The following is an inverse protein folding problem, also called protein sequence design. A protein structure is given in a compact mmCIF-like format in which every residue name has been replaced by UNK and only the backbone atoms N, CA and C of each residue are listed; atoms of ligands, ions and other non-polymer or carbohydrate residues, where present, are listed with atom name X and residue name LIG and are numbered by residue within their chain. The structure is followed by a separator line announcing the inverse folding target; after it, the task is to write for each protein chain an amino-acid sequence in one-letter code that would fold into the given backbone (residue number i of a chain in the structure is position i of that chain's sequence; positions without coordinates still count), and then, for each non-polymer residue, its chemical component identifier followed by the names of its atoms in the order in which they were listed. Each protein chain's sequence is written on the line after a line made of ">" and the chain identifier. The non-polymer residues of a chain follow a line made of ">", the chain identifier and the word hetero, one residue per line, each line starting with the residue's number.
data_IF_299360278556
#
_entry.id   IF_299360278556
#
_cell.length_a   1.000
_cell.length_b   1.000
_cell.length_c   1.000
_cell.angle_alpha   90.00
_cell.angle_beta   90.00
_cell.angle_gamma   90.00
#
_symmetry.space_group_name_H-M   'P 1'
#
loop_
_entity.id
_entity.type
_entity.pdbx_description
1 polymer ?
#
# COMPACT_ATOMS: atom_id res chain seq x y z
N UNK A 1 -45.09 -44.94 62.77
CA UNK A 1 -44.54 -43.54 62.47
C UNK A 1 -42.96 -43.61 61.61
N UNK A 2 -43.09 -42.93 60.51
CA UNK A 2 -41.91 -42.90 59.60
C UNK A 2 -41.72 -41.95 59.03
N UNK A 3 -40.94 -41.11 59.87
CA UNK A 3 -40.59 -39.71 59.19
C UNK A 3 -39.29 -40.00 57.89
N UNK A 4 -40.28 -38.98 56.61
CA UNK A 4 -39.29 -39.38 55.42
C UNK A 4 -39.09 -37.83 55.35
N UNK A 5 -37.32 -38.19 54.99
CA UNK A 5 -36.71 -36.95 55.22
C UNK A 5 -36.53 -36.48 53.53
N UNK A 6 -37.08 -35.51 53.36
CA UNK A 6 -36.94 -34.56 51.84
C UNK A 6 -35.47 -33.93 51.36
N UNK A 7 -34.56 -34.64 50.95
CA UNK A 7 -33.54 -33.59 50.69
C UNK A 7 -34.21 -32.71 49.14
N UNK A 8 -33.81 -31.60 49.31
CA UNK A 8 -33.75 -30.67 48.01
C UNK A 8 -32.03 -30.91 47.73
N UNK A 9 -32.04 -31.19 46.66
CA UNK A 9 -30.61 -30.98 45.73
C UNK A 9 -31.33 -29.70 45.59
N UNK A 10 -30.18 -28.58 45.51
CA UNK A 10 -29.93 -27.51 45.21
C UNK A 10 -28.76 -27.42 43.69
N UNK A 11 -29.58 -27.74 42.45
CA UNK A 11 -28.34 -27.52 41.44
C UNK A 11 -28.42 -25.98 40.93
N UNK A 12 -26.66 -26.07 41.18
CA UNK A 12 -26.43 -24.82 41.05
C UNK A 12 -25.67 -24.87 39.77
N UNK A 13 -26.81 -23.98 38.63
CA UNK A 13 -26.04 -23.92 37.14
C UNK A 13 -25.02 -22.70 36.73
N UNK A 14 -23.77 -23.34 36.65
CA UNK A 14 -22.67 -22.27 36.30
C UNK A 14 -22.96 -22.03 34.61
N UNK A 15 -23.39 -21.11 34.81
CA UNK A 15 -23.19 -19.89 33.05
C UNK A 15 -21.52 -19.43 32.90
N UNK A 16 -20.99 -20.58 32.53
CA UNK A 16 -19.60 -20.40 31.98
C UNK A 16 -20.13 -19.30 30.71
N UNK A 17 -19.78 -17.97 31.16
CA UNK A 17 -20.00 -17.03 29.95
C UNK A 17 -18.71 -16.75 29.14
N UNK A 18 -18.65 -17.59 27.83
CA UNK A 18 -17.93 -17.89 26.73
C UNK A 18 -17.54 -16.06 26.66
N UNK A 19 -16.56 -15.51 27.21
CA UNK A 19 -16.17 -14.19 26.69
C UNK A 19 -15.80 -14.33 25.30
N UNK A 20 -16.44 -14.04 24.32
CA UNK A 20 -16.12 -13.70 22.68
C UNK A 20 -14.99 -12.26 22.60
N UNK A 21 -13.99 -12.82 23.13
CA UNK A 21 -12.69 -11.57 23.18
C UNK A 21 -12.70 -11.57 21.67
N UNK A 22 -12.98 -10.39 21.13
CA UNK A 22 -12.81 -10.49 19.74
C UNK A 22 -11.53 -10.07 19.61
N UNK A 23 -11.34 -10.79 19.30
CA UNK A 23 -9.55 -10.67 18.89
C UNK A 23 -9.17 -9.24 17.86
N UNK A 24 -8.75 -8.50 18.43
CA UNK A 24 -8.61 -7.28 17.76
C UNK A 24 -7.75 -7.47 16.58
N UNK A 25 -8.35 -6.93 15.33
CA UNK A 25 -7.90 -7.15 14.10
C UNK A 25 -5.96 -6.82 13.97
N UNK A 26 -5.21 -7.87 14.18
CA UNK A 26 -3.60 -6.84 14.00
C UNK A 26 -3.18 -5.93 13.07
N UNK A 27 -2.74 -5.04 13.32
CA UNK A 27 -2.58 -4.06 12.52
C UNK A 27 -1.96 -4.12 11.10
N UNK A 28 -2.00 -3.44 10.03
CA UNK A 28 -1.25 -3.67 8.71
C UNK A 28 -0.37 -2.94 8.55
N UNK A 29 0.89 -3.76 8.65
CA UNK A 29 2.43 -3.35 8.38
C UNK A 29 2.61 -2.43 6.95
N UNK A 30 2.79 -1.73 6.17
CA UNK A 30 3.46 -0.54 5.09
C UNK A 30 4.65 -1.11 5.06
N UNK A 31 5.57 -0.94 4.05
CA UNK A 31 6.97 -0.12 4.28
C UNK A 31 7.23 0.42 2.78
N UNK A 32 8.55 0.76 2.92
CA UNK A 32 9.32 1.30 2.42
C UNK A 32 10.29 0.32 1.67
N UNK A 33 10.36 0.44 0.15
CA UNK A 33 11.48 -0.09 0.20
C UNK A 33 12.76 0.22 -0.16
N UNK A 34 13.30 -0.40 0.35
CA UNK A 34 15.26 -0.07 -0.14
C UNK A 34 15.59 -1.04 -1.30
N UNK A 35 16.03 -0.48 -2.24
CA UNK A 35 16.82 -1.30 -3.84
C UNK A 35 17.57 -1.04 -4.25
N UNK A 36 17.87 -1.44 -5.96
CA UNK A 36 19.17 -0.93 -6.03
C UNK A 36 20.56 -1.02 -5.24
N UNK A 37 20.53 -1.47 -4.37
CA UNK A 37 21.57 -1.48 -3.12
C UNK A 37 20.95 -0.48 -1.86
N UNK A 38 21.32 0.67 -2.19
CA UNK A 38 20.21 1.37 -0.88
C UNK A 38 19.87 2.78 -1.48
N UNK A 39 19.28 2.50 -2.86
CA UNK A 39 18.15 3.35 -2.91
C UNK A 39 17.06 3.54 -2.17
N UNK A 40 16.36 4.63 -1.31
CA UNK A 40 15.05 4.44 -0.33
C UNK A 40 14.04 5.51 -0.27
N UNK A 41 12.72 4.58 -0.43
CA UNK A 41 11.75 5.22 -0.53
C UNK A 41 11.51 6.17 0.42
N UNK A 42 11.51 7.63 0.13
CA UNK A 42 11.65 8.53 1.67
C UNK A 42 10.30 9.20 1.46
N UNK A 43 9.89 9.59 0.11
CA UNK A 43 9.09 10.67 -0.28
C UNK A 43 7.36 10.12 0.21
N UNK A 44 6.87 9.20 1.07
CA UNK A 44 5.62 9.29 1.39
C UNK A 44 5.80 9.20 2.93
N UNK A 45 5.05 10.06 3.36
CA UNK A 45 5.05 10.39 4.82
C UNK A 45 3.47 9.09 5.58
N UNK A 46 4.32 9.35 7.31
CA UNK A 46 3.58 9.19 8.30
C UNK A 46 2.14 9.19 8.00
N UNK A 47 1.57 10.85 7.47
CA UNK A 47 0.37 10.83 7.59
C UNK A 47 -0.52 10.58 6.47
N UNK A 48 -0.13 9.75 5.45
CA UNK A 48 -1.02 8.71 4.46
C UNK A 48 -1.32 7.61 5.17
N UNK A 49 -0.86 6.84 6.14
CA UNK A 49 -0.88 5.77 6.87
C UNK A 49 -1.98 6.38 8.32
N UNK A 50 -1.64 7.47 8.44
CA UNK A 50 -2.74 8.11 9.72
C UNK A 50 -3.90 8.53 8.66
N UNK A 51 -4.06 9.08 7.52
CA UNK A 51 -5.34 8.74 7.01
C UNK A 51 -5.83 7.84 6.60
N UNK A 52 -5.36 7.08 6.08
CA UNK A 52 -6.06 5.29 6.04
C UNK A 52 -6.90 5.16 7.17
N UNK A 53 -6.54 5.28 8.27
CA UNK A 53 -6.64 4.74 9.70
C UNK A 53 -7.95 5.94 9.67
N UNK A 54 -8.51 6.61 9.49
CA UNK A 54 -9.28 8.08 9.35
C UNK A 54 -10.12 8.00 8.65
N UNK A 55 -9.92 7.33 7.42
CA UNK A 55 -11.24 7.48 6.15
C UNK A 55 -11.31 6.04 6.23
N UNK A 56 -11.01 4.74 6.68
CA UNK A 56 -11.50 3.43 6.86
C UNK A 56 -11.52 2.67 8.27
N UNK A 57 -12.27 1.72 8.37
CA UNK A 57 -12.03 1.19 9.32
C UNK A 57 -10.81 -0.05 9.70
N UNK A 58 -9.53 0.01 8.42
CA UNK A 58 -8.52 -0.96 8.22
C UNK A 58 -7.85 -0.23 9.37
N UNK A 59 -7.49 -1.03 10.69
CA UNK A 59 -5.99 -1.05 10.98
C UNK A 59 -4.92 -0.87 10.13
N UNK A 60 -3.83 0.32 10.54
CA UNK A 60 -2.83 0.61 9.80
C UNK A 60 -1.79 0.41 11.23
N UNK A 61 -0.77 -0.06 10.81
CA UNK A 61 0.73 0.67 11.51
C UNK A 61 0.34 2.17 11.42
N UNK A 62 1.13 3.00 12.08
CA UNK A 62 1.15 4.74 11.69
C UNK A 62 2.56 4.89 11.09
N UNK A 63 3.38 4.08 10.92
CA UNK A 63 4.53 3.57 10.28
C UNK A 63 5.01 3.21 9.14
N UNK A 64 5.45 3.60 8.53
CA UNK A 64 6.18 3.10 7.47
C UNK A 64 7.52 2.06 7.65
N UNK A 65 7.81 0.85 7.37
CA UNK A 65 8.67 -0.13 8.13
C UNK A 65 10.02 0.11 6.93
N UNK A 66 11.22 0.36 7.05
CA UNK A 66 11.90 0.18 5.71
C UNK A 66 12.41 -1.24 5.07
N UNK A 67 12.37 -2.09 4.41
CA UNK A 67 12.53 -3.30 4.12
C UNK A 67 13.21 -3.41 2.82
N UNK A 68 14.19 -4.42 2.93
CA UNK A 68 15.40 -4.29 1.68
C UNK A 68 13.92 -5.64 0.27
N UNK A 69 14.37 -5.29 -0.55
CA UNK A 69 13.77 -5.53 -1.86
C UNK A 69 14.38 -6.98 -2.16
N UNK A 70 15.69 -7.29 -1.63
CA UNK A 70 16.07 -8.58 -1.85
C UNK A 70 15.92 -9.93 -0.52
N UNK A 71 15.15 -9.08 0.27
CA UNK A 71 14.44 -9.98 1.59
C UNK A 71 13.67 -10.78 1.91
N UNK A 72 13.57 -11.83 2.42
CA UNK A 72 12.31 -12.22 2.45
C UNK A 72 11.22 -11.99 3.30
N UNK A 73 11.81 -10.97 4.31
CA UNK A 73 11.12 -10.14 5.04
C UNK A 73 10.01 -9.30 4.18
N UNK A 74 10.24 -9.05 2.95
CA UNK A 74 9.49 -8.18 1.95
C UNK A 74 8.01 -8.81 2.54
N UNK A 75 7.73 -10.27 2.33
CA UNK A 75 6.72 -10.74 2.31
C UNK A 75 5.91 -10.93 3.55
N UNK A 76 6.90 -10.06 4.21
CA UNK A 76 5.62 -9.81 5.90
C UNK A 76 4.66 -8.64 5.70
N UNK A 77 4.84 -7.51 4.36
CA UNK A 77 4.41 -6.43 4.32
C UNK A 77 3.03 -6.79 2.88
N UNK A 78 1.64 -6.74 2.89
CA UNK A 78 1.05 -7.03 1.96
C UNK A 78 1.03 -5.75 1.12
N UNK A 79 1.45 -4.36 1.44
CA UNK A 79 1.65 -3.68 0.86
C UNK A 79 2.94 -2.49 1.07
N UNK A 80 3.35 -2.26 -0.01
CA UNK A 80 4.76 -1.50 -0.24
C UNK A 80 5.06 -0.27 -1.15
N UNK A 81 5.58 0.70 -0.57
CA UNK A 81 5.69 2.01 -1.51
C UNK A 81 7.31 2.14 -2.03
N UNK A 82 7.87 2.64 -3.40
CA UNK A 82 8.71 2.52 -4.19
C UNK A 82 8.80 3.80 -4.97
N UNK A 83 9.72 4.53 -4.96
CA UNK A 83 10.31 6.10 -4.86
C UNK A 83 11.44 6.57 -4.71
N UNK A 84 11.97 7.42 -6.21
CA UNK A 84 13.31 7.85 -6.10
C UNK A 84 13.15 8.48 -7.32
N UNK A 85 14.63 9.80 -7.13
CA UNK A 85 14.72 10.51 -8.68
C UNK A 85 15.57 10.13 -9.52
N UNK A 86 16.67 9.00 -8.93
CA UNK A 86 17.59 8.51 -10.19
C UNK A 86 17.59 7.53 -10.86
N UNK A 87 18.66 7.43 -11.81
CA UNK A 87 18.71 5.99 -12.53
C UNK A 87 18.67 5.00 -11.82
N UNK A 88 17.69 3.97 -11.98
CA UNK A 88 18.76 3.04 -11.27
C UNK A 88 18.40 1.49 -11.99
N UNK A 89 19.03 0.43 -11.31
CA UNK A 89 19.15 -1.30 -11.82
C UNK A 89 18.74 -1.98 -10.80
N UNK A 90 17.98 -2.86 -11.05
CA UNK A 90 17.61 -3.87 -9.48
C UNK A 90 18.25 -4.88 -10.57
N UNK A 91 18.90 -5.72 -9.18
CA UNK A 91 19.42 -6.97 -9.15
C UNK A 91 18.66 -7.85 -9.60
N UNK A 92 19.07 -9.55 -10.14
CA UNK A 92 18.52 -10.66 -10.28
C UNK A 92 17.64 -10.52 -9.42
N UNK A 93 18.05 -11.01 -7.79
CA UNK A 93 17.49 -11.20 -6.80
C UNK A 93 16.37 -10.07 -6.58
N UNK A 94 17.01 -9.07 -6.43
CA UNK A 94 15.41 -8.01 -6.77
C UNK A 94 14.19 -7.70 -7.65
N UNK A 95 14.71 -8.69 -9.04
CA UNK A 95 13.41 -8.55 -9.92
C UNK A 95 12.71 -10.10 -9.08
N UNK A 96 13.57 -10.93 -9.01
CA UNK A 96 13.09 -12.34 -8.46
C UNK A 96 11.70 -12.16 -7.38
N UNK A 97 12.18 -11.53 -6.47
CA UNK A 97 11.59 -11.00 -5.33
C UNK A 97 9.85 -10.26 -5.31
N UNK A 98 10.66 -8.93 -6.51
CA UNK A 98 9.69 -8.36 -6.80
C UNK A 98 8.49 -9.05 -7.71
N UNK A 99 8.66 -10.08 -8.27
CA UNK A 99 7.76 -10.69 -9.19
C UNK A 99 7.24 -11.80 -8.50
N UNK A 100 7.81 -12.34 -7.01
CA UNK A 100 7.39 -13.30 -6.26
C UNK A 100 6.17 -12.77 -5.60
N UNK A 101 6.54 -11.68 -5.07
CA UNK A 101 6.20 -10.63 -4.13
C UNK A 101 4.25 -10.19 -4.78
N UNK A 102 4.78 -9.62 -5.99
CA UNK A 102 3.54 -8.98 -6.83
C UNK A 102 2.52 -10.30 -7.68
N UNK A 103 2.69 -11.44 -7.63
CA UNK A 103 2.13 -12.95 -7.88
C UNK A 103 1.48 -13.53 -6.52
N UNK A 104 1.80 -13.33 -5.55
CA UNK A 104 1.83 -13.96 -4.54
C UNK A 104 0.83 -13.13 -3.31
N UNK A 105 0.21 -12.37 -4.32
CA UNK A 105 -0.52 -11.33 -3.39
C UNK A 105 -0.15 -9.44 -2.62
N UNK A 106 1.20 -9.70 -2.71
CA UNK A 106 0.98 -8.37 -2.17
C UNK A 106 1.66 -7.37 -3.18
N UNK A 107 1.31 -5.88 -2.95
CA UNK A 107 1.46 -4.43 -3.87
C UNK A 107 1.89 -3.94 -3.60
N UNK A 108 2.65 -3.05 -4.66
CA UNK A 108 3.16 -2.06 -4.81
C UNK A 108 2.57 -0.72 -5.45
N UNK A 109 3.12 0.19 -4.48
CA UNK A 109 2.72 1.61 -4.86
C UNK A 109 4.21 2.47 -5.30
N UNK A 110 4.12 2.53 -6.43
CA UNK A 110 5.40 2.93 -7.28
C UNK A 110 5.14 4.58 -7.60
N UNK A 111 5.72 5.62 -7.37
CA UNK A 111 5.84 6.90 -8.02
C UNK A 111 7.02 7.74 -8.33
N UNK A 112 7.16 8.43 -9.28
CA UNK A 112 8.71 9.13 -9.42
C UNK A 112 8.73 10.54 -8.60
N UNK A 113 9.83 10.44 -8.01
CA UNK A 113 9.80 11.21 -6.83
C UNK A 113 10.14 12.12 -7.93
N UNK A 114 10.00 13.78 -7.47
CA UNK A 114 9.85 15.25 -7.71
C UNK A 114 9.09 15.04 -9.43
N UNK A 115 8.78 14.03 -10.01
CA UNK A 115 8.83 13.82 -11.38
C UNK A 115 9.76 13.50 -12.22
N UNK A 116 10.39 12.75 -11.44
CA UNK A 116 11.71 12.96 -12.22
C UNK A 116 11.35 11.71 -13.74
N UNK A 117 11.91 12.22 -14.82
CA UNK A 117 12.23 11.68 -15.79
C UNK A 117 13.09 10.73 -15.91
N UNK A 118 14.38 10.16 -15.06
CA UNK A 118 15.30 9.60 -14.93
C UNK A 118 14.71 8.34 -14.26
N UNK A 119 13.86 8.04 -13.30
CA UNK A 119 13.52 7.78 -12.45
C UNK A 119 12.32 7.13 -12.99
N UNK A 120 11.47 7.60 -14.12
CA UNK A 120 10.31 7.12 -14.76
C UNK A 120 10.82 6.01 -15.53
N UNK A 121 12.03 6.24 -16.70
CA UNK A 121 12.52 4.91 -17.62
C UNK A 121 13.11 4.46 -16.66
N UNK A 122 13.37 4.32 -16.10
CA UNK A 122 14.28 2.99 -14.76
C UNK A 122 13.34 2.28 -14.50
N UNK A 123 12.28 2.75 -13.92
CA UNK A 123 10.92 1.83 -13.61
C UNK A 123 10.46 1.37 -14.32
N UNK A 124 10.29 1.60 -15.52
CA UNK A 124 9.45 1.27 -16.72
C UNK A 124 10.51 -0.22 -17.25
N UNK A 125 11.89 0.33 -17.73
CA UNK A 125 12.55 -0.82 -18.04
C UNK A 125 13.00 -2.02 -16.98
N UNK A 126 12.56 -1.59 -15.54
CA UNK A 126 12.91 -2.51 -14.35
C UNK A 126 11.23 -3.68 -14.37
N UNK A 127 10.53 -2.83 -14.41
CA UNK A 127 9.15 -3.34 -14.08
C UNK A 127 8.86 -4.32 -15.26
N UNK A 128 9.06 -3.85 -16.52
CA UNK A 128 8.90 -4.59 -17.88
C UNK A 128 9.54 -6.09 -17.75
N UNK A 129 10.67 -6.04 -16.95
CA UNK A 129 11.81 -7.24 -16.89
C UNK A 129 11.11 -8.33 -15.55
N UNK A 130 10.89 -7.24 -14.21
CA UNK A 130 10.14 -8.40 -13.49
C UNK A 130 8.22 -9.09 -14.11
N UNK A 131 7.64 -8.42 -15.03
CA UNK A 131 6.54 -8.11 -15.26
C UNK A 131 6.39 -8.59 -17.03
N UNK A 132 6.98 -9.29 -17.56
CA UNK A 132 6.59 -9.10 -19.37
C UNK A 132 5.73 -9.15 -19.62
N UNK A 133 4.86 -10.29 -19.15
CA UNK A 133 3.64 -10.85 -19.67
C UNK A 133 2.40 -9.82 -19.31
N UNK A 134 2.75 -8.83 -18.37
CA UNK A 134 1.81 -8.08 -17.57
C UNK A 134 1.86 -6.46 -18.15
N UNK A 135 1.98 -5.49 -18.77
CA UNK A 135 2.59 -4.55 -19.15
C UNK A 135 1.55 -3.66 -18.41
N UNK A 136 2.45 -2.22 -18.36
CA UNK A 136 2.17 -1.02 -17.19
C UNK A 136 1.42 -0.57 -18.33
N UNK A 137 -0.53 -0.78 -17.74
CA UNK A 137 -1.70 -0.03 -18.59
C UNK A 137 -2.09 1.27 -17.36
N UNK A 138 -2.45 2.37 -18.53
CA UNK A 138 -3.30 3.21 -17.98
C UNK A 138 -4.78 2.57 -17.84
N UNK A 139 -4.66 3.00 -16.29
CA UNK A 139 -5.95 2.31 -15.26
C UNK A 139 -6.91 3.35 -15.65
N UNK A 140 -8.14 3.18 -16.31
CA UNK A 140 -9.35 3.54 -16.80
C UNK A 140 -9.80 4.41 -15.53
N UNK A 141 -10.45 5.91 -16.36
CA UNK A 141 -11.24 6.79 -14.87
C UNK A 141 -12.33 5.76 -14.39
N UNK A 142 -13.27 4.46 -14.99
CA UNK A 142 -14.05 4.44 -14.69
C UNK A 142 -13.81 3.01 -13.28
N UNK A 143 -12.29 2.89 -12.85
CA UNK A 143 -11.78 1.86 -11.92
C UNK A 143 -11.90 2.14 -10.59
N UNK A 144 -12.69 0.96 -9.83
CA UNK A 144 -12.96 0.91 -8.47
C UNK A 144 -11.82 1.95 -7.74
N UNK A 145 -10.36 2.23 -8.55
CA UNK A 145 -9.25 2.62 -7.37
C UNK A 145 -9.88 3.99 -7.10
N UNK A 146 -10.43 4.90 -8.02
CA UNK A 146 -10.70 6.39 -8.15
C UNK A 146 -11.90 6.70 -7.33
N UNK A 147 -12.48 5.35 -6.78
CA UNK A 147 -13.50 5.26 -5.88
C UNK A 147 -13.91 4.31 -4.47
N UNK A 148 -13.05 4.08 -4.31
CA UNK A 148 -12.57 3.17 -2.80
C UNK A 148 -13.12 3.77 -1.64
N UNK A 149 -12.77 4.87 -1.31
CA UNK A 149 -12.79 5.39 -0.02
C UNK A 149 -13.32 6.75 -0.58
N UNK A 150 -12.46 7.62 -1.36
CA UNK A 150 -12.73 9.14 -1.82
C UNK A 150 -13.14 9.00 -3.58
N UNK A 151 -14.01 9.75 -3.74
CA UNK A 151 -14.19 10.18 -4.89
C UNK A 151 -13.74 11.16 -5.53
N UNK A 152 -12.50 9.91 -6.83
CA UNK A 152 -11.58 10.93 -7.36
C UNK A 152 -11.95 11.36 -8.72
N UNK A 153 -12.69 12.36 -9.41
CA UNK A 153 -12.67 12.93 -10.99
C UNK A 153 -11.95 12.79 -12.10
N UNK A 154 -10.58 13.62 -11.05
CA UNK A 154 -9.51 13.94 -11.22
C UNK A 154 -8.60 14.12 -11.00
N UNK A 155 -7.37 13.68 -11.57
CA UNK A 155 -5.81 14.31 -10.70
C UNK A 155 -5.54 15.60 -10.83
N UNK A 156 -5.18 16.29 -9.86
CA UNK A 156 -4.70 17.48 -9.55
C UNK A 156 -3.39 18.36 -10.01
N UNK A 157 -2.72 18.78 -10.62
CA UNK A 157 -1.41 18.72 -10.67
C UNK A 157 -0.80 20.50 -10.37
N UNK A 158 -0.03 20.44 -9.14
CA UNK A 158 0.53 21.47 -8.53
C UNK A 158 1.00 22.75 -9.46
N UNK A 159 1.55 22.24 -10.76
CA UNK A 159 1.83 23.10 -11.72
C UNK A 159 1.09 22.54 -13.17
N UNK A 160 1.65 23.49 -14.26
CA UNK A 160 0.85 22.84 -15.58
C UNK A 160 1.82 22.25 -16.19
N UNK A 161 1.24 21.22 -16.64
CA UNK A 161 2.28 19.91 -17.61
C UNK A 161 0.88 19.06 -18.66
N UNK A 162 1.15 18.26 -19.22
CA UNK A 162 0.57 16.90 -19.59
C UNK A 162 -0.43 16.28 -18.28
N UNK A 163 -1.89 15.99 -18.86
CA UNK A 163 -2.56 15.61 -18.08
C UNK A 163 -1.82 14.19 -17.21
N UNK A 164 -1.88 13.96 -15.49
CA UNK A 164 -1.85 13.24 -15.02
C UNK A 164 -2.89 11.83 -15.01
N UNK A 165 -1.99 10.79 -14.75
CA UNK A 165 -2.78 9.74 -15.54
C UNK A 165 -2.03 8.41 -14.40
N UNK A 166 -2.99 7.56 -13.62
CA UNK A 166 -2.13 6.10 -13.09
C UNK A 166 -2.26 5.12 -13.78
N UNK A 167 -0.99 4.24 -14.14
CA UNK A 167 -1.06 3.14 -14.44
C UNK A 167 -0.96 2.17 -13.63
N UNK A 168 -1.01 1.23 -14.20
CA UNK A 168 -1.33 -0.54 -12.94
C UNK A 168 -0.72 -1.51 -13.81
N UNK A 169 -0.75 -2.57 -13.30
CA UNK A 169 -0.33 -3.74 -13.58
C UNK A 169 -1.15 -4.59 -13.21
N UNK A 170 -1.93 -5.62 -13.89
CA UNK A 170 -2.85 -6.34 -13.48
C UNK A 170 -2.44 -7.66 -13.60
N UNK A 171 -2.78 -8.39 -12.51
CA UNK A 171 -2.65 -9.81 -12.15
C UNK A 171 -3.85 -10.63 -11.38
N UNK A 172 -4.29 -11.67 -12.12
CA UNK A 172 -5.39 -12.53 -12.14
C UNK A 172 -6.80 -11.51 -11.62
N UNK A 173 -6.93 -10.94 -12.63
CA UNK A 173 -8.13 -9.70 -12.29
C UNK A 173 -8.18 -9.31 -11.56
N UNK A 174 -7.07 -8.68 -10.62
CA UNK A 174 -6.81 -7.42 -9.79
C UNK A 174 -5.83 -6.60 -10.11
N UNK A 175 -5.57 -5.10 -10.02
CA UNK A 175 -3.83 -4.56 -10.11
C UNK A 175 -3.36 -4.93 -8.69
N UNK A 176 -2.32 -5.03 -9.17
CA UNK A 176 -1.40 -5.89 -7.99
C UNK A 176 0.04 -4.35 -8.19
N UNK A 177 0.29 -3.81 -9.18
CA UNK A 177 0.92 -2.10 -8.64
C UNK A 177 0.15 -1.30 -9.33
N UNK A 178 0.39 -0.09 -8.87
CA UNK A 178 0.03 1.04 -9.14
C UNK A 178 1.11 2.02 -9.32
N UNK A 179 1.59 2.82 -10.60
CA UNK A 179 2.38 3.89 -10.98
C UNK A 179 2.08 4.99 -11.56
N UNK A 180 2.70 6.10 -10.92
CA UNK A 180 2.65 7.57 -11.19
C UNK A 180 3.93 7.74 -12.03
N UNK A 181 3.98 8.63 -13.01
CA UNK A 181 5.69 9.05 -13.58
C UNK A 181 4.91 10.57 -12.50
N UNK A 182 4.17 11.19 -12.53
CA UNK A 182 4.06 12.28 -11.61
C UNK A 182 3.55 11.98 -10.40
N UNK A 183 4.64 13.18 -9.44
CA UNK A 183 4.51 12.68 -7.85
C UNK A 183 2.82 12.24 -7.20
N UNK A 184 3.40 11.35 -6.94
CA UNK A 184 2.27 10.71 -5.95
C UNK A 184 2.64 11.08 -4.47
N UNK A 185 4.12 11.41 -3.92
CA UNK A 185 4.49 11.86 -3.16
C UNK A 185 3.85 13.03 -1.79
N UNK A 186 3.47 12.43 -1.12
CA UNK A 186 3.01 13.62 0.05
C UNK A 186 4.09 13.92 0.64
N UNK A 187 5.17 14.58 -0.09
CA UNK A 187 5.77 15.98 0.52
C UNK A 187 6.02 16.77 0.89
N UNK A 188 5.06 17.75 0.94
CA UNK A 188 4.01 18.15 2.21
C UNK A 188 4.61 17.94 3.94
N UNK A 189 4.67 16.73 4.01
CA UNK A 189 4.45 16.35 5.43
C UNK A 189 5.75 15.12 5.50
N UNK A 190 7.18 14.96 5.07
CA UNK A 190 8.07 14.73 5.00
C UNK A 190 9.32 15.47 5.06
N UNK A 191 9.94 15.20 6.10
CA UNK A 191 11.22 15.93 6.49
C UNK A 191 12.14 15.73 6.12
N UNK A 192 12.99 16.50 5.38
CA UNK A 192 14.17 15.94 4.47
C UNK A 192 13.86 15.34 2.89
N UNK A 193 12.54 15.03 2.35
CA UNK A 193 12.17 15.63 1.14
C UNK A 193 12.36 16.68 0.33
N UNK A 194 13.11 16.94 -0.49
CA UNK A 194 12.80 18.17 -1.30
C UNK A 194 12.13 17.73 -2.43
N UNK A 195 10.91 18.45 -2.65
CA UNK A 195 10.05 18.28 -3.75
C UNK A 195 10.47 19.82 -4.47
N UNK A 196 11.51 19.41 -5.33
CA UNK A 196 12.02 21.13 -5.62
C UNK A 196 11.63 20.93 -7.46
N UNK A 197 10.15 21.54 -7.83
CA UNK A 197 9.72 21.94 -8.89
C UNK A 197 9.20 20.70 -9.60
N UNK A 198 9.14 19.27 -9.41
CA UNK A 198 8.31 18.51 -10.05
C UNK A 198 7.04 18.65 -10.22
N UNK A 199 6.04 17.96 -11.07
CA UNK A 199 4.34 18.22 -11.24
C UNK A 199 3.84 16.76 -10.27
N UNK A 200 3.99 17.63 -9.30
CA UNK A 200 3.10 16.91 -8.20
C UNK A 200 1.50 16.83 -8.09
N UNK A 201 1.04 15.88 -7.62
CA UNK A 201 -0.57 15.20 -7.79
C UNK A 201 -1.20 16.05 -6.51
N UNK A 202 -1.79 17.29 -6.67
CA UNK A 202 -1.91 17.62 -5.50
C UNK A 202 -2.84 16.72 -4.60
N UNK A 203 -3.72 16.51 -4.67
CA UNK A 203 -4.40 15.36 -4.35
C UNK A 203 -3.99 14.21 -3.88
N UNK A 204 -2.84 13.72 -3.92
CA UNK A 204 -2.00 12.69 -3.93
C UNK A 204 -2.55 11.87 -2.84
N UNK A 205 -2.65 12.72 -1.20
CA UNK A 205 -3.13 12.07 -0.11
C UNK A 205 -4.49 11.07 -0.38
N UNK A 206 -5.33 12.22 -0.75
CA UNK A 206 -6.83 11.10 -1.01
C UNK A 206 -6.69 10.33 -2.23
N UNK A 207 -5.69 10.25 -3.30
CA UNK A 207 -5.43 9.22 -4.26
C UNK A 207 -4.42 7.91 -3.35
N UNK A 208 -3.85 8.24 -2.73
CA UNK A 208 -2.76 7.21 -1.91
C UNK A 208 -3.87 6.33 -1.22
N UNK A 209 -4.59 6.71 -0.03
CA UNK A 209 -5.46 5.88 0.74
C UNK A 209 -6.55 5.15 -0.28
N UNK A 210 -7.10 5.58 -1.25
CA UNK A 210 -8.10 4.82 -2.05
C UNK A 210 -7.05 3.59 -2.75
N UNK A 211 -5.69 3.80 -3.50
CA UNK A 211 -4.58 2.84 -3.55
C UNK A 211 -4.80 1.84 -2.67
N UNK A 212 -4.42 2.57 -1.12
CA UNK A 212 -3.83 1.07 -0.14
C UNK A 212 -5.46 0.69 0.12
N UNK A 213 -6.58 1.10 0.39
CA UNK A 213 -7.62 0.03 0.62
C UNK A 213 -7.89 -0.45 -0.40
N UNK A 214 -7.74 -0.03 -1.66
CA UNK A 214 -8.14 -0.88 -3.09
C UNK A 214 -7.49 -2.55 -2.70
N UNK A 215 -5.58 -1.74 -1.98
CA UNK A 215 -5.09 -3.35 -2.07
C UNK A 215 -5.03 -3.99 -1.08
N UNK A 216 -6.17 -3.75 -0.19
CA UNK A 216 -6.35 -4.38 1.47
C UNK A 216 -7.83 -5.28 1.16
N UNK A 217 -8.62 -4.82 0.28
CA UNK A 217 -9.88 -5.06 0.05
C UNK A 217 -10.17 -5.72 -1.10
N UNK A 218 -9.20 -5.65 -2.60
CA UNK A 218 -9.77 -6.69 -3.42
C UNK A 218 -8.52 -7.80 -3.82
#
# INVERSE_FOLDING_TARGET
>A
MKRILMQCLAACACLAGAHDQARAAEAIRCANLIYAGTQTSRCFSDEFLSAVQRASTIPTERRFKSVKLDSDELFAFPFVVMTGEKEFYLSARERENLKRYLTSGGFLLASAGCSSAEWDRAFRREIRQVMPEHPLEKIAPAHAIFNTVKAIDKLKLSHGGAEPRLEGIGHDGKLVAVYSSQGLNDTAHTVGCCCCGGNEIVNALDVNVNILVYALTH
#
